data_IF_137610802191
#
_entry.id   IF_137610802191
#
_cell.length_a   1.000
_cell.length_b   1.000
_cell.length_c   1.000
_cell.angle_alpha   90.00
_cell.angle_beta   90.00
_cell.angle_gamma   90.00
#
_symmetry.space_group_name_H-M   'P 1'
#
loop_
_entity.id
_entity.type
_entity.pdbx_description
1 polymer ?
#
# COMPACT_ATOMS: atom_id res chain seq x y z
N UNK A 1 13.58 0.51 2.72
CA UNK A 1 13.07 -0.21 3.93
C UNK A 1 14.23 0.04 4.98
N UNK A 2 13.65 0.18 6.06
CA UNK A 2 14.79 -0.21 7.31
C UNK A 2 15.11 -1.26 7.70
N UNK A 3 16.20 -1.56 8.19
CA UNK A 3 16.86 -3.01 8.59
C UNK A 3 15.85 -3.92 9.24
N UNK A 4 15.17 -3.46 10.36
CA UNK A 4 13.98 -3.50 10.85
C UNK A 4 13.38 -4.63 10.03
N UNK A 5 12.96 -4.01 8.52
CA UNK A 5 11.48 -4.43 7.91
C UNK A 5 12.22 -5.68 7.40
N UNK A 6 13.47 -5.64 6.69
CA UNK A 6 13.88 -6.97 6.08
C UNK A 6 14.20 -7.94 7.02
N UNK A 7 14.59 -7.64 8.35
CA UNK A 7 14.78 -8.97 9.44
C UNK A 7 13.19 -9.91 9.79
N UNK A 8 12.69 -8.98 9.66
CA UNK A 8 10.92 -9.07 9.68
C UNK A 8 10.56 -10.13 8.54
N UNK A 9 11.17 -9.96 6.85
CA UNK A 9 11.05 -10.63 5.54
C UNK A 9 11.14 -11.86 5.94
N UNK A 10 12.20 -12.34 6.75
CA UNK A 10 12.57 -13.48 6.50
C UNK A 10 12.02 -14.53 7.55
N UNK A 11 10.68 -13.78 8.28
CA UNK A 11 10.08 -14.63 9.32
C UNK A 11 8.38 -14.34 8.70
N UNK A 12 8.18 -13.81 7.82
CA UNK A 12 6.68 -13.45 8.24
C UNK A 12 6.65 -12.55 6.34
N UNK A 13 5.21 -13.27 6.46
CA UNK A 13 4.90 -12.26 4.67
C UNK A 13 4.67 -10.69 5.00
N UNK A 14 4.80 -10.13 4.27
CA UNK A 14 4.98 -8.36 4.46
C UNK A 14 3.74 -7.93 3.13
N UNK A 15 2.75 -7.25 3.44
CA UNK A 15 1.99 -7.25 3.45
C UNK A 15 1.79 -5.67 3.63
N UNK A 16 1.14 -4.65 2.13
CA UNK A 16 0.87 -3.27 2.48
C UNK A 16 -0.70 -3.25 2.99
N UNK A 17 -1.01 -2.43 4.09
CA UNK A 17 -2.28 -1.99 4.35
C UNK A 17 -2.40 -0.71 3.49
N UNK A 18 -2.85 -0.76 2.52
CA UNK A 18 -3.02 0.98 1.64
C UNK A 18 -3.76 0.78 0.35
N UNK A 19 -4.72 2.02 0.40
CA UNK A 19 -5.25 2.15 -1.12
C UNK A 19 -4.57 2.62 -1.98
N UNK A 20 -3.08 3.52 -1.48
CA UNK A 20 -2.35 4.43 -2.85
C UNK A 20 -1.70 3.40 -2.78
N UNK A 21 -1.67 3.40 -4.30
CA UNK A 21 -0.50 2.33 -5.49
C UNK A 21 0.52 2.96 -5.43
N UNK A 22 1.00 4.09 -5.57
CA UNK A 22 2.07 4.66 -5.10
C UNK A 22 3.15 4.07 -4.20
N UNK A 23 2.50 4.04 -2.99
CA UNK A 23 2.85 3.91 -2.09
C UNK A 23 3.10 2.51 -1.75
N UNK A 24 2.36 1.42 -2.02
CA UNK A 24 2.32 0.23 -2.77
C UNK A 24 3.77 -0.29 -3.34
N UNK A 25 3.98 0.41 -4.83
CA UNK A 25 5.16 0.16 -5.35
C UNK A 25 6.40 0.27 -4.97
N UNK A 26 6.29 1.41 -3.72
CA UNK A 26 7.66 2.07 -3.27
C UNK A 26 7.80 0.86 -2.77
N UNK A 27 7.41 -0.07 -1.46
CA UNK A 27 7.43 -0.57 -1.05
C UNK A 27 7.53 -2.44 -1.39
N UNK A 28 6.99 -2.71 -2.10
CA UNK A 28 7.19 -4.18 -3.23
C UNK A 28 6.77 -5.02 -2.07
N UNK A 29 5.43 -5.04 -1.06
CA UNK A 29 5.11 -5.97 -0.29
C UNK A 29 4.64 -7.19 -1.40
N UNK A 30 4.69 -8.43 -0.68
CA UNK A 30 4.03 -9.42 -1.39
C UNK A 30 2.58 -9.42 -1.92
N UNK A 31 1.89 -8.70 -1.06
CA UNK A 31 0.48 -8.60 -0.87
C UNK A 31 -0.04 -7.18 -0.49
N UNK A 32 -1.39 -6.72 -1.25
CA UNK A 32 -1.50 -5.50 -0.67
C UNK A 32 -3.39 -5.48 0.10
N UNK A 33 -3.59 -5.26 1.03
CA UNK A 33 -4.82 -5.15 1.68
C UNK A 33 -5.42 -3.97 1.57
N UNK A 34 -6.94 -3.90 1.58
CA UNK A 34 -7.44 -2.57 0.99
C UNK A 34 -8.90 -2.86 1.94
N UNK A 35 -9.03 -1.78 2.71
CA UNK A 35 -10.81 -1.72 3.59
C UNK A 35 -11.76 -0.46 2.73
N UNK A 36 -12.95 -0.30 3.13
CA UNK A 36 -13.30 0.60 2.70
C UNK A 36 -12.96 2.26 2.85
N UNK A 37 -12.33 2.52 4.10
CA UNK A 37 -11.60 3.50 4.43
C UNK A 37 -10.46 3.85 3.08
N UNK A 38 -9.67 2.91 3.53
CA UNK A 38 -8.24 3.28 2.93
C UNK A 38 -8.75 3.19 1.06
N UNK A 39 -9.62 2.82 0.47
CA UNK A 39 -10.30 3.41 -0.76
C UNK A 39 -10.65 4.46 -0.51
N UNK A 40 -11.62 5.27 0.19
CA UNK A 40 -12.13 6.40 0.42
C UNK A 40 -10.98 7.40 0.40
N UNK A 41 -9.57 7.42 1.36
CA UNK A 41 -9.00 8.11 1.31
C UNK A 41 -7.77 8.14 -0.11
N UNK A 42 -7.60 7.00 -0.44
CA UNK A 42 -7.19 6.92 -1.83
C UNK A 42 -7.89 7.90 -2.94
N UNK A 43 -9.34 7.48 -3.30
CA UNK A 43 -9.69 8.40 -4.06
C UNK A 43 -9.77 9.94 -3.83
N UNK A 44 -9.61 10.76 -2.72
CA UNK A 44 -9.30 11.58 -2.68
C UNK A 44 -7.48 12.25 -2.99
N UNK A 45 -7.15 11.63 -3.31
CA UNK A 45 -6.10 12.41 -3.59
C UNK A 45 -5.83 12.48 -5.58
N UNK A 46 -5.02 13.88 -5.47
CA UNK A 46 -5.76 14.08 -7.39
C UNK A 46 -5.22 12.95 -8.36
N UNK A 47 -4.15 12.58 -7.88
CA UNK A 47 -3.65 11.58 -9.27
C UNK A 47 -4.36 10.31 -9.71
N UNK A 48 -5.49 10.29 -8.78
CA UNK A 48 -6.34 8.87 -9.01
C UNK A 48 -7.94 9.67 -9.43
N UNK A 49 -7.92 10.77 -9.37
CA UNK A 49 -9.20 11.66 -9.68
C UNK A 49 -9.81 11.45 -11.22
N UNK A 50 -8.93 10.78 -12.00
CA UNK A 50 -8.93 10.45 -13.52
C UNK A 50 -9.35 8.83 -13.72
N UNK A 51 -9.70 8.03 -12.49
CA UNK A 51 -9.72 6.82 -12.52
C UNK A 51 -11.26 7.03 -11.70
N UNK A 52 -11.87 8.33 -11.23
CA UNK A 52 -13.39 8.03 -10.91
C UNK A 52 -14.40 8.85 -12.03
N UNK A 53 -15.23 8.32 -11.94
CA UNK A 53 -16.35 8.96 -12.54
C UNK A 53 -17.05 10.20 -11.98
#
# INVERSE_FOLDING_TARGET
>A
MNESAEQLKQQTIIVADSGDIDSIIAYQPDDATTNPSLIYKAAQLPQYHALLK
#
